data_IF_720674176547
#
_entry.id   IF_720674176547
#
_cell.length_a   1.000
_cell.length_b   1.000
_cell.length_c   1.000
_cell.angle_alpha   90.00
_cell.angle_beta   90.00
_cell.angle_gamma   90.00
#
_symmetry.space_group_name_H-M   'P 1'
#
loop_
_entity.id
_entity.type
_entity.pdbx_description
1 polymer ?
#
# COMPACT_ATOMS: atom_id res chain seq x y z
N UNK A 1 0.07 0.02 -12.65
CA UNK A 1 1.85 0.46 -12.89
C UNK A 1 1.96 0.93 -11.50
N UNK A 2 2.94 0.09 -10.74
CA UNK A 2 3.26 0.30 -9.18
C UNK A 2 3.88 1.85 -8.71
N UNK A 3 3.52 3.07 -9.17
CA UNK A 3 4.49 4.01 -9.43
C UNK A 3 5.00 3.77 -8.11
N UNK A 4 5.11 3.86 -7.17
CA UNK A 4 5.61 3.15 -5.88
C UNK A 4 7.21 2.67 -6.41
N UNK A 5 6.90 2.12 -7.09
CA UNK A 5 8.43 1.61 -7.62
C UNK A 5 9.41 2.13 -8.87
N UNK A 6 8.76 2.93 -9.30
CA UNK A 6 9.86 4.15 -10.36
C UNK A 6 10.63 4.95 -9.42
N UNK A 7 11.50 4.76 -9.15
CA UNK A 7 13.08 5.80 -9.02
C UNK A 7 12.49 7.27 -9.28
N UNK A 8 12.07 8.18 -10.56
CA UNK A 8 11.69 9.07 -10.64
C UNK A 8 10.23 8.55 -11.13
N UNK A 9 9.43 9.44 -9.80
CA UNK A 9 7.96 9.83 -10.23
C UNK A 9 7.24 10.76 -11.43
N UNK A 10 8.02 11.86 -10.80
CA UNK A 10 7.72 12.91 -12.03
C UNK A 10 7.82 12.72 -13.25
N UNK A 11 9.54 12.74 -13.61
CA UNK A 11 9.42 12.10 -15.13
C UNK A 11 8.68 10.90 -15.73
N UNK A 12 8.22 9.94 -15.07
CA UNK A 12 7.33 8.62 -15.72
C UNK A 12 5.63 9.48 -15.69
N UNK A 13 5.21 10.41 -14.17
CA UNK A 13 3.71 10.92 -14.66
C UNK A 13 4.20 12.27 -15.96
N UNK A 14 4.91 12.70 -16.41
CA UNK A 14 5.16 13.85 -17.30
C UNK A 14 5.01 13.00 -18.75
N UNK A 15 5.69 11.66 -18.93
CA UNK A 15 5.27 10.54 -20.12
C UNK A 15 4.13 10.41 -19.71
N UNK A 16 3.91 9.43 -18.79
CA UNK A 16 2.43 8.68 -18.95
C UNK A 16 1.36 10.25 -19.44
N UNK A 17 1.82 11.48 -19.08
CA UNK A 17 0.74 12.53 -19.18
C UNK A 17 0.61 12.73 -21.19
N UNK A 18 2.09 13.05 -21.71
CA UNK A 18 2.64 13.01 -22.97
C UNK A 18 2.10 11.99 -24.12
N UNK A 19 1.54 10.62 -23.02
CA UNK A 19 1.37 9.37 -24.63
C UNK A 19 -0.18 9.67 -24.29
N UNK A 20 -1.03 10.20 -23.67
CA UNK A 20 -2.45 10.78 -23.61
C UNK A 20 -3.28 11.35 -24.45
N UNK A 21 -4.21 10.96 -25.07
CA UNK A 21 -4.75 11.43 -26.17
C UNK A 21 -5.29 12.59 -25.71
N UNK A 22 -5.97 13.83 -26.48
CA UNK A 22 -6.82 14.95 -25.61
C UNK A 22 -8.54 14.14 -25.07
N UNK A 23 -8.54 14.46 -23.76
CA UNK A 23 -9.81 14.21 -22.73
C UNK A 23 -9.30 12.81 -22.49
N UNK A 24 -8.12 11.60 -22.52
CA UNK A 24 -7.54 11.03 -22.03
C UNK A 24 -7.28 10.72 -20.63
N UNK A 25 -7.42 9.67 -20.17
CA UNK A 25 -7.93 9.57 -18.51
C UNK A 25 -6.62 8.25 -18.39
N UNK A 26 -5.99 9.32 -16.94
CA UNK A 26 -4.82 7.81 -16.00
C UNK A 26 -5.48 7.42 -15.01
N UNK A 27 -5.40 6.03 -14.82
CA UNK A 27 -6.27 5.70 -13.55
C UNK A 27 -5.07 4.62 -13.34
N UNK A 28 -4.71 5.08 -11.80
CA UNK A 28 -3.26 4.16 -11.16
C UNK A 28 -3.93 3.74 -9.75
N UNK A 29 -3.78 2.36 -9.61
CA UNK A 29 -3.95 1.91 -8.68
C UNK A 29 -2.56 2.06 -7.55
N UNK A 30 -2.86 2.21 -6.07
CA UNK A 30 -1.59 2.42 -5.17
C UNK A 30 -2.02 1.83 -3.73
N UNK A 31 -1.61 1.72 -2.89
CA UNK A 31 -1.51 0.90 -1.34
C UNK A 31 -1.73 2.34 -0.70
N UNK A 32 -1.88 2.30 0.36
CA UNK A 32 -1.76 2.93 1.15
C UNK A 32 -0.38 2.69 2.67
N UNK A 33 -0.44 3.69 3.42
CA UNK A 33 0.59 3.57 4.83
C UNK A 33 0.25 2.45 5.29
N UNK A 34 -1.35 2.50 5.58
CA UNK A 34 -1.82 1.56 6.75
C UNK A 34 -2.06 -0.04 6.72
N UNK A 35 -1.23 -0.76 5.72
CA UNK A 35 -1.22 -2.30 5.25
C UNK A 35 -0.83 -2.93 6.24
N UNK A 36 -0.55 -4.31 5.49
CA UNK A 36 0.07 -5.33 6.72
C UNK A 36 1.37 -5.26 7.29
N UNK A 37 2.13 -4.63 7.02
CA UNK A 37 3.47 -4.41 7.63
C UNK A 37 3.07 -3.58 8.52
N UNK A 38 2.33 -2.10 8.93
CA UNK A 38 1.90 -1.45 9.42
C UNK A 38 0.99 -2.30 11.22
N UNK A 39 0.03 -2.81 10.45
CA UNK A 39 -0.81 -3.50 11.23
C UNK A 39 0.47 -4.48 12.24
N UNK A 40 1.34 -5.21 11.76
CA UNK A 40 2.28 -5.73 12.49
C UNK A 40 3.28 -5.13 13.05
N UNK A 41 4.02 -4.38 12.86
CA UNK A 41 4.59 -3.03 13.27
C UNK A 41 3.70 -2.65 14.39
N UNK A 42 2.74 -2.18 14.47
CA UNK A 42 1.88 -2.06 15.39
C UNK A 42 1.40 -2.86 16.46
N UNK A 43 0.99 -4.17 15.83
CA UNK A 43 1.13 -4.80 17.11
C UNK A 43 2.34 -5.33 18.15
N UNK A 44 3.46 -5.27 17.13
CA UNK A 44 4.92 -5.42 18.08
C UNK A 44 5.30 -4.10 18.79
N UNK A 45 4.34 -3.13 18.58
CA UNK A 45 5.25 -1.98 19.43
C UNK A 45 6.22 -0.79 18.67
N UNK A 46 6.66 -1.58 17.42
CA UNK A 46 7.43 -0.73 16.37
C UNK A 46 6.92 0.40 15.46
N UNK A 47 7.62 1.28 15.36
CA UNK A 47 7.45 2.22 14.55
C UNK A 47 6.99 2.25 13.45
N UNK A 48 6.01 2.89 13.00
CA UNK A 48 5.44 2.69 11.79
C UNK A 48 6.76 3.41 10.68
N UNK A 49 6.95 2.58 9.27
CA UNK A 49 8.08 2.84 8.45
C UNK A 49 7.36 2.93 6.84
N UNK A 50 7.56 4.46 6.25
CA UNK A 50 6.87 4.60 4.84
C UNK A 50 7.93 4.28 3.80
N UNK A 51 7.56 2.97 3.40
CA UNK A 51 8.03 2.32 2.36
C UNK A 51 8.31 2.54 1.21
N UNK A 52 6.95 3.42 0.81
CA UNK A 52 6.99 3.75 -0.29
C UNK A 52 6.75 5.42 -1.10
N UNK A 53 7.23 5.71 -2.22
CA UNK A 53 7.22 6.82 -2.21
C UNK A 53 5.89 7.24 -3.10
N UNK A 54 5.16 6.73 -3.48
CA UNK A 54 3.77 6.76 -4.59
C UNK A 54 2.56 6.48 -3.34
N UNK A 55 1.91 6.64 -2.24
CA UNK A 55 0.95 5.67 -1.76
C UNK A 55 -0.36 6.80 -1.70
N UNK A 56 -1.49 6.51 -1.56
CA UNK A 56 -3.19 6.97 -1.17
C UNK A 56 -3.04 8.12 -0.33
N UNK A 57 -1.78 8.39 0.28
CA UNK A 57 -2.08 9.74 1.30
C UNK A 57 -1.17 10.74 0.55
N UNK A 58 -0.17 10.49 -0.57
CA UNK A 58 0.55 11.81 -1.25
C UNK A 58 0.31 11.67 -2.63
N UNK A 59 -0.20 10.70 -3.49
CA UNK A 59 -0.46 10.20 -4.55
C UNK A 59 -0.73 11.42 -5.15
N UNK A 60 -2.37 12.19 -4.72
CA UNK A 60 -3.04 13.16 -5.22
C UNK A 60 -2.11 14.33 -5.44
N UNK A 61 -0.98 14.32 -4.61
CA UNK A 61 -0.12 15.96 -5.15
C UNK A 61 0.93 15.75 -6.11
N UNK A 62 1.66 14.56 -6.47
CA UNK A 62 1.93 14.00 -7.70
C UNK A 62 1.56 14.65 -8.53
N UNK A 63 -0.07 14.11 -8.78
CA UNK A 63 -0.62 13.70 -10.14
C UNK A 63 -1.53 15.55 -10.02
N UNK A 64 -1.71 16.20 -9.35
CA UNK A 64 -2.05 17.51 -9.46
C UNK A 64 -0.96 18.21 -10.12
N UNK A 65 0.18 17.90 -10.36
CA UNK A 65 0.46 18.75 -10.67
C UNK A 65 0.57 18.95 -12.46
N UNK A 66 0.17 17.88 -12.81
CA UNK A 66 -0.39 17.15 -14.27
C UNK A 66 -1.34 17.13 -15.05
N UNK A 67 -2.70 16.61 -13.86
CA UNK A 67 -3.55 16.11 -14.29
C UNK A 67 -4.63 17.89 -13.32
N UNK A 68 -5.69 17.75 -14.41
CA UNK A 68 -6.53 18.94 -13.86
C UNK A 68 -7.73 18.27 -12.85
N UNK A 69 -7.96 17.44 -13.08
CA UNK A 69 -9.06 16.37 -11.62
C UNK A 69 -8.30 15.11 -11.87
N UNK A 70 -8.25 15.02 -10.17
CA UNK A 70 -7.52 14.01 -9.61
C UNK A 70 -8.31 13.51 -8.47
N UNK A 71 -9.33 12.19 -8.79
CA UNK A 71 -10.30 11.57 -7.75
C UNK A 71 -9.61 10.54 -7.06
N UNK A 72 -9.68 10.42 -5.84
CA UNK A 72 -9.10 9.30 -5.02
C UNK A 72 -10.69 8.13 -4.69
N UNK A 73 -10.27 6.76 -5.65
CA UNK A 73 -11.27 6.26 -5.19
C UNK A 73 -10.64 5.11 -4.10
N UNK A 74 -11.31 4.68 -2.88
CA UNK A 74 -11.08 3.56 -2.12
C UNK A 74 -11.47 2.69 -2.28
N UNK A 75 -10.94 1.35 -2.36
CA UNK A 75 -11.24 -0.06 -2.07
C UNK A 75 -11.64 -0.44 -1.02
N UNK A 76 -12.74 -0.83 -0.44
CA UNK A 76 -12.83 -0.74 1.23
C UNK A 76 -12.63 -2.50 1.35
N UNK A 77 -11.57 -2.90 1.99
CA UNK A 77 -10.76 -4.40 1.83
C UNK A 77 -10.02 -4.79 3.63
N UNK A 78 -10.25 -6.19 3.71
CA UNK A 78 -9.75 -6.69 4.34
C UNK A 78 -9.02 -7.92 4.68
N UNK A 79 -7.81 -8.33 5.14
CA UNK A 79 -7.34 -9.45 4.68
C UNK A 79 -7.74 -10.51 6.00
N UNK A 80 -8.99 -11.06 5.88
CA UNK A 80 -8.60 -12.33 6.99
C UNK A 80 -8.20 -13.47 7.11
N UNK A 81 -7.23 -13.82 8.38
CA UNK A 81 -6.32 -14.32 8.35
C UNK A 81 -7.19 -15.47 9.50
N UNK A 82 -6.74 -16.21 8.95
CA UNK A 82 -7.37 -17.81 9.42
C UNK A 82 -6.50 -18.61 9.97
N UNK A 83 -4.95 -18.73 9.43
CA UNK A 83 -3.73 -19.53 9.94
C UNK A 83 -2.57 -18.49 10.36
N UNK A 84 -2.11 -18.46 11.51
CA UNK A 84 -1.30 -17.15 11.37
C UNK A 84 0.40 -17.62 10.63
N UNK A 85 0.41 -18.93 10.58
CA UNK A 85 1.31 -19.60 10.12
C UNK A 85 1.83 -19.06 8.64
N UNK A 86 0.48 -18.77 7.99
CA UNK A 86 0.36 -18.27 6.33
C UNK A 86 0.34 -16.68 6.17
N UNK A 87 0.26 -16.43 7.38
CA UNK A 87 0.83 -15.14 7.78
C UNK A 87 2.23 -14.89 7.79
N UNK A 88 2.71 -15.66 8.64
CA UNK A 88 4.35 -15.39 8.73
C UNK A 88 4.89 -15.94 7.57
N UNK A 89 4.67 -16.65 6.94
CA UNK A 89 4.90 -17.63 5.66
C UNK A 89 5.19 -16.16 4.92
N UNK A 90 3.90 -15.75 4.76
CA UNK A 90 3.57 -14.33 3.67
C UNK A 90 4.78 -13.40 3.72
N UNK A 91 4.99 -12.87 5.40
CA UNK A 91 6.04 -12.05 5.66
C UNK A 91 7.31 -11.93 5.26
N UNK A 92 7.27 -13.28 4.98
CA UNK A 92 8.95 -14.01 4.97
C UNK A 92 9.16 -13.68 3.36
N UNK A 93 8.00 -13.93 2.32
CA UNK A 93 8.46 -13.84 1.24
C UNK A 93 8.64 -12.17 0.73
N UNK A 94 8.35 -11.20 1.38
CA UNK A 94 8.42 -9.42 1.05
C UNK A 94 9.82 -9.21 1.25
N UNK A 95 10.53 -8.72 0.39
CA UNK A 95 11.50 -7.88 0.43
C UNK A 95 11.49 -6.88 1.22
N UNK A 96 10.38 -6.06 1.75
CA UNK A 96 10.83 -4.71 2.80
C UNK A 96 10.76 -5.35 4.00
N UNK A 97 10.38 -6.69 4.26
CA UNK A 97 10.11 -7.46 5.94
C UNK A 97 11.11 -7.54 6.50
N UNK A 98 12.44 -7.21 6.14
CA UNK A 98 13.64 -7.38 6.74
C UNK A 98 14.10 -7.67 8.36
N UNK A 99 13.20 -6.55 8.70
CA UNK A 99 13.29 -5.79 10.09
C UNK A 99 12.34 -7.26 10.80
N UNK A 100 10.79 -7.15 10.28
CA UNK A 100 10.07 -8.15 10.46
C UNK A 100 10.69 -10.08 10.89
N UNK A 101 11.29 -10.04 9.73
CA UNK A 101 12.05 -11.57 9.44
C UNK A 101 13.10 -11.91 10.70
N UNK A 102 13.58 -10.43 11.46
CA UNK A 102 14.18 -10.68 12.55
C UNK A 102 13.94 -10.96 14.03
N UNK A 103 12.40 -10.73 13.75
CA UNK A 103 11.82 -11.11 14.73
C UNK A 103 11.06 -12.56 14.93
N UNK A 104 11.34 -13.05 16.13
CA UNK A 104 11.43 -14.64 16.51
C UNK A 104 10.08 -15.21 16.27
N UNK A 105 9.76 -15.94 15.49
CA UNK A 105 8.88 -16.71 15.02
C UNK A 105 7.35 -16.69 16.46
N UNK A 106 8.44 -17.10 17.51
CA UNK A 106 7.04 -17.29 18.53
C UNK A 106 7.13 -16.16 18.97
N UNK A 107 7.67 -15.26 18.97
CA UNK A 107 7.27 -13.95 19.22
C UNK A 107 5.98 -13.09 18.46
N UNK A 108 6.13 -13.53 17.22
CA UNK A 108 5.68 -12.82 16.36
C UNK A 108 4.19 -13.72 16.31
N UNK A 109 4.07 -15.11 16.74
CA UNK A 109 2.73 -15.84 16.81
C UNK A 109 2.09 -15.03 17.85
N UNK A 110 2.89 -15.12 19.32
CA UNK A 110 2.30 -14.79 20.34
C UNK A 110 1.64 -13.42 20.00
N UNK A 111 2.00 -12.14 19.62
CA UNK A 111 1.56 -10.77 19.22
C UNK A 111 0.39 -11.27 18.23
N UNK A 112 0.42 -11.50 17.60
CA UNK A 112 -0.82 -12.03 16.32
C UNK A 112 -1.97 -13.04 16.82
N UNK A 113 -1.87 -13.64 17.88
CA UNK A 113 -2.76 -14.33 18.70
C UNK A 113 -3.72 -13.63 19.26
N UNK A 114 -3.13 -12.79 20.31
CA UNK A 114 -3.42 -11.82 20.97
C UNK A 114 -4.67 -10.63 20.10
N UNK A 115 -4.49 -10.57 18.69
CA UNK A 115 -5.28 -10.03 17.87
C UNK A 115 -6.49 -10.57 17.24
N UNK A 116 -6.66 -12.58 17.53
CA UNK A 116 -7.39 -12.92 16.99
C UNK A 116 -8.67 -13.14 17.42
N UNK A 117 -9.97 -12.39 17.04
CA UNK A 117 -11.35 -12.43 17.27
C UNK A 117 -12.41 -14.03 16.74
N UNK A 118 -12.92 -13.97 17.28
CA UNK A 118 -13.33 -15.40 16.59
C UNK A 118 -12.98 -16.31 15.66
N UNK A 119 -12.01 -16.65 16.41
CA UNK A 119 -10.63 -17.53 15.17
C UNK A 119 -10.20 -16.81 13.92
N UNK A 120 -10.37 -15.56 13.83
CA UNK A 120 -9.67 -14.80 12.59
C UNK A 120 -9.17 -13.63 13.04
N UNK A 121 -8.18 -13.21 12.41
CA UNK A 121 -7.56 -12.11 12.24
C UNK A 121 -7.31 -11.27 11.31
N UNK A 122 -8.18 -10.03 11.64
CA UNK A 122 -8.55 -9.41 10.32
C UNK A 122 -7.81 -8.39 10.34
N UNK A 123 -7.05 -7.72 9.41
CA UNK A 123 -5.33 -6.74 9.24
C UNK A 123 -6.23 -6.15 7.57
N UNK A 124 -6.80 -4.31 8.14
CA UNK A 124 -7.04 -3.56 6.80
C UNK A 124 -6.17 -3.54 6.34
N UNK A 125 -6.71 -3.76 4.60
CA UNK A 125 -5.94 -3.45 3.75
C UNK A 125 -6.06 -2.19 3.31
N UNK A 126 -5.17 -1.50 2.74
CA UNK A 126 -5.49 0.33 2.53
C UNK A 126 -5.15 -0.11 1.12
N UNK A 127 -6.17 0.30 -0.07
CA UNK A 127 -6.19 -0.20 -1.55
C UNK A 127 -6.49 1.25 -1.94
N UNK A 128 -6.49 1.43 -3.32
CA UNK A 128 -7.45 2.40 -3.81
C UNK A 128 -6.42 2.53 -5.33
N UNK A 129 -7.31 3.82 -5.65
CA UNK A 129 -6.82 4.15 -7.35
C UNK A 129 -7.01 5.58 -6.97
N UNK A 130 -6.36 6.24 -8.12
CA UNK A 130 -6.42 7.83 -8.73
C UNK A 130 -7.14 7.22 -10.31
N UNK A 131 -8.06 8.59 -10.45
CA UNK A 131 -8.83 8.61 -11.61
C UNK A 131 -8.48 10.16 -12.17
N UNK A 132 -7.41 10.01 -13.00
CA UNK A 132 -7.15 11.30 -13.31
C UNK A 132 -7.29 12.27 -15.12
N UNK A 133 -7.61 13.25 -14.91
CA UNK A 133 -7.90 13.69 -16.36
C UNK A 133 -7.22 14.65 -17.01
N UNK A 134 -7.08 14.78 -18.65
CA UNK A 134 -6.00 15.82 -19.11
C UNK A 134 -7.35 17.02 -19.84
N UNK A 135 -6.47 17.92 -19.57
CA UNK A 135 -7.66 19.06 -20.32
C UNK A 135 -8.38 18.59 -21.60
N UNK A 136 -9.79 19.24 -21.99
CA UNK A 136 -9.88 19.13 -22.82
C UNK A 136 -9.68 20.10 -23.98
#
# INVERSE_FOLDING_TARGET
MMLYHVPDIDKALVETHRVLKKGGRFYCATLGENGIGSYIRNALGLPKENLCKFTLQNGAEYLKKLFNTVEKKIYDDALAVTDINDLIAYIHTLPWAEKLRSIPEKEMIDVLEERRENGVIFIPKEYGMFSSRIKK
#
